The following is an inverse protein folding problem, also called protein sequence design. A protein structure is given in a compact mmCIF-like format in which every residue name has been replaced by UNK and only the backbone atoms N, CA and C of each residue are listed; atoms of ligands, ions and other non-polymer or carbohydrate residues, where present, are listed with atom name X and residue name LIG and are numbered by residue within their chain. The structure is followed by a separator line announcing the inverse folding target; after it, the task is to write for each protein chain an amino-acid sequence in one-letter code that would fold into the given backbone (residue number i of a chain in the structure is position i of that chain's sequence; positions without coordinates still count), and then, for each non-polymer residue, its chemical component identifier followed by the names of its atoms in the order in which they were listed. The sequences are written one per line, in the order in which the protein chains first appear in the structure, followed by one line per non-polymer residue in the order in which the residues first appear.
data_IF_973763837910
#
_entry.id   IF_973763837910
#
_cell.length_a   1.000
_cell.length_b   1.000
_cell.length_c   1.000
_cell.angle_alpha   90.00
_cell.angle_beta   90.00
_cell.angle_gamma   90.00
#
_symmetry.space_group_name_H-M   'P 1'
#
loop_
_entity.id
_entity.type
_entity.pdbx_description
1 polymer ?
#
# COMPACT_ATOMS: atom_id res chain seq x y z
N UNK A 1 -15.89 -8.72 -5.93
CA UNK A 1 -16.31 -7.23 -6.16
C UNK A 1 -15.20 -6.41 -6.24
N UNK A 2 -15.06 -5.65 -7.69
CA UNK A 2 -13.44 -5.00 -8.36
C UNK A 2 -14.15 -3.59 -7.69
N UNK A 3 -13.21 -2.98 -7.48
CA UNK A 3 -12.35 -1.39 -6.38
C UNK A 3 -11.51 -0.98 -7.21
N UNK A 4 -11.82 0.02 -8.16
CA UNK A 4 -10.85 1.14 -8.77
C UNK A 4 -10.75 2.17 -8.28
N UNK A 5 -8.75 2.28 -7.41
CA UNK A 5 -8.93 3.37 -6.74
C UNK A 5 -8.32 4.54 -7.92
N UNK A 6 -9.72 5.88 -7.72
CA UNK A 6 -9.56 6.85 -8.38
C UNK A 6 -8.13 8.06 -8.22
N UNK A 7 -8.16 7.94 -7.25
CA UNK A 7 -6.79 8.62 -6.23
C UNK A 7 -5.78 7.90 -5.17
N UNK A 8 -4.81 8.34 -4.99
CA UNK A 8 -4.11 7.50 -4.28
C UNK A 8 -4.34 7.42 -2.71
N UNK A 9 -3.49 7.01 -1.76
CA UNK A 9 -4.08 6.18 -0.62
C UNK A 9 -3.60 7.87 0.00
N UNK A 10 -3.20 9.06 -0.33
CA UNK A 10 -3.35 10.36 -0.12
C UNK A 10 -4.24 11.16 0.40
N UNK A 11 -5.49 11.09 -0.18
CA UNK A 11 -6.68 11.49 -0.06
C UNK A 11 -7.23 10.82 1.47
N UNK A 12 -7.29 9.95 1.32
CA UNK A 12 -8.07 8.71 2.33
C UNK A 12 -7.14 9.17 3.81
N UNK A 13 -5.62 9.91 3.73
CA UNK A 13 -4.67 10.03 4.66
C UNK A 13 -5.34 11.44 5.37
N UNK A 14 -5.41 12.44 4.00
CA UNK A 14 -5.98 13.89 4.52
C UNK A 14 -6.85 14.42 4.51
N UNK A 15 -8.39 13.27 4.27
CA UNK A 15 -9.51 13.52 4.31
C UNK A 15 -10.21 12.85 5.06
N UNK A 16 -10.90 13.20 6.06
CA UNK A 16 -11.84 12.22 7.19
C UNK A 16 -12.56 11.86 6.19
N UNK A 17 -13.40 12.27 5.84
CA UNK A 17 -14.76 12.13 4.61
C UNK A 17 -14.12 10.95 3.76
N UNK A 18 -12.74 10.74 2.73
CA UNK A 18 -12.76 10.09 2.09
C UNK A 18 -12.01 8.48 3.24
N UNK A 19 -11.32 8.96 4.35
CA UNK A 19 -11.50 7.53 5.01
C UNK A 19 -12.50 7.04 5.75
N UNK A 20 -13.80 7.69 6.04
CA UNK A 20 -15.05 7.77 6.74
C UNK A 20 -16.11 6.18 5.44
N UNK A 21 -15.76 6.83 4.24
CA UNK A 21 -16.31 5.98 3.10
C UNK A 21 -15.29 5.20 2.78
N UNK A 22 -13.69 4.96 2.65
CA UNK A 22 -13.36 3.45 2.64
C UNK A 22 -13.72 2.57 3.66
N UNK A 23 -13.90 3.04 5.09
CA UNK A 23 -13.87 2.18 5.97
C UNK A 23 -15.41 1.67 6.05
N UNK A 24 -16.37 2.99 5.70
CA UNK A 24 -17.48 1.97 5.41
C UNK A 24 -18.27 1.11 4.24
N UNK A 25 -17.13 1.41 3.02
CA UNK A 25 -17.04 0.43 1.87
C UNK A 25 -16.00 -1.46 2.83
N UNK A 26 -15.50 -1.05 3.32
CA UNK A 26 -14.87 -2.17 4.20
C UNK A 26 -15.79 -2.86 5.07
N UNK A 27 -16.55 -2.35 5.88
CA UNK A 27 -17.54 -2.84 6.19
C UNK A 27 -18.68 -3.66 5.71
N UNK A 28 -18.55 -2.96 4.48
CA UNK A 28 -20.15 -3.78 3.74
C UNK A 28 -19.59 -4.74 3.14
N UNK A 29 -18.09 -5.03 2.78
CA UNK A 29 -17.93 -6.03 2.17
C UNK A 29 -17.87 -6.62 3.47
N UNK A 30 -17.57 -6.38 4.38
CA UNK A 30 -17.14 -7.47 5.47
C UNK A 30 -18.16 -8.28 6.30
N UNK A 31 -19.76 -7.46 5.92
CA UNK A 31 -20.78 -7.83 6.25
C UNK A 31 -21.50 -8.79 5.12
N UNK A 32 -20.88 -8.74 4.23
CA UNK A 32 -21.83 -9.31 3.36
C UNK A 32 -21.82 -10.49 2.56
N UNK A 33 -22.34 -11.23 2.75
CA UNK A 33 -22.56 -13.03 2.42
C UNK A 33 -22.13 -12.85 0.64
N UNK A 34 -22.10 -12.71 -0.31
CA UNK A 34 -22.41 -12.37 -1.86
C UNK A 34 -20.76 -12.42 -2.37
N UNK A 35 -20.35 -11.11 -1.17
CA UNK A 35 -18.90 -11.06 -1.79
C UNK A 35 -18.15 -12.17 -1.92
N UNK A 36 -17.30 -12.61 -2.44
CA UNK A 36 -16.28 -13.68 -2.35
C UNK A 36 -15.01 -13.48 -2.35
N UNK A 37 -14.89 -12.26 -2.97
CA UNK A 37 -13.09 -11.67 -2.80
C UNK A 37 -13.12 -10.08 -3.12
N UNK A 38 -12.14 -9.63 -3.10
CA UNK A 38 -12.18 -8.16 -3.79
C UNK A 38 -10.82 -8.10 -4.55
N UNK A 39 -10.67 -7.43 -4.95
CA UNK A 39 -9.84 -6.97 -6.41
C UNK A 39 -9.56 -5.71 -6.59
N UNK A 40 -8.63 -4.76 -6.09
CA UNK A 40 -7.98 -3.27 -6.49
C UNK A 40 -7.18 -3.67 -7.80
N UNK A 41 -7.82 -2.87 -8.59
CA UNK A 41 -7.61 -2.21 -9.31
C UNK A 41 -7.05 -1.22 -9.92
N UNK A 42 -5.62 -1.21 -10.10
CA UNK A 42 -4.64 0.25 -10.54
C UNK A 42 -4.39 0.42 -11.84
N UNK A 43 -5.34 1.38 -12.54
CA UNK A 43 -5.35 1.35 -13.81
C UNK A 43 -4.63 2.49 -14.23
N UNK A 44 -4.11 2.50 -15.56
CA UNK A 44 -3.64 3.93 -16.29
C UNK A 44 -3.83 4.96 -15.92
N UNK A 45 -4.82 4.94 -15.36
CA UNK A 45 -5.91 6.33 -14.82
C UNK A 45 -5.24 6.44 -13.20
N UNK A 46 -4.56 5.87 -12.77
CA UNK A 46 -3.78 5.92 -11.52
C UNK A 46 -2.80 6.75 -11.11
N UNK A 47 -2.40 7.45 -10.83
CA UNK A 47 -1.36 8.41 -11.25
C UNK A 47 -0.76 8.74 -9.04
N UNK A 48 -0.61 7.68 -8.75
CA UNK A 48 -0.39 7.73 -7.09
C UNK A 48 1.03 7.88 -7.12
N UNK A 49 2.14 7.62 -8.21
CA UNK A 49 3.07 8.46 -7.75
C UNK A 49 3.64 9.84 -7.89
N UNK A 50 2.52 10.19 -8.88
CA UNK A 50 2.26 12.03 -9.31
C UNK A 50 1.70 12.62 -7.94
N UNK A 51 0.69 12.30 -7.30
CA UNK A 51 -0.07 12.55 -6.12
C UNK A 51 0.95 12.45 -4.93
N UNK A 52 1.70 11.04 -5.03
CA UNK A 52 2.70 11.20 -3.80
C UNK A 52 3.85 12.49 -3.99
N UNK A 53 4.50 12.42 -5.36
CA UNK A 53 5.36 13.83 -4.98
C UNK A 53 4.45 15.31 -4.94
N UNK A 54 3.28 15.34 -5.39
CA UNK A 54 3.13 16.79 -5.32
C UNK A 54 2.93 16.92 -3.80
N UNK A 55 2.10 15.99 -3.06
CA UNK A 55 1.80 16.32 -1.80
C UNK A 55 2.99 15.91 -0.95
N UNK A 56 4.01 15.82 -0.92
CA UNK A 56 5.21 15.73 -0.02
C UNK A 56 5.86 17.58 -0.79
N UNK A 57 5.81 18.07 -2.06
CA UNK A 57 6.00 19.34 -2.33
C UNK A 57 4.91 19.86 -1.26
N UNK A 58 3.60 19.71 -1.32
CA UNK A 58 3.32 21.18 -0.61
C UNK A 58 3.05 20.55 0.84
N UNK A 59 3.35 19.76 1.45
CA UNK A 59 3.33 19.28 2.44
C UNK A 59 4.88 20.26 3.20
N UNK A 60 5.79 20.33 2.50
CA UNK A 60 7.23 21.68 2.87
C UNK A 60 6.74 22.90 2.23
N UNK A 61 5.49 23.25 1.56
CA UNK A 61 5.14 25.00 1.47
C UNK A 61 4.17 25.43 2.61
N UNK A 62 3.40 24.71 2.61
CA UNK A 62 2.51 24.88 3.81
C UNK A 62 3.28 24.43 5.05
N UNK A 63 3.39 25.81 6.04
CA UNK A 63 3.98 25.56 7.32
C UNK A 63 3.39 24.74 7.88
N UNK A 64 3.79 23.42 8.16
CA UNK A 64 3.27 21.81 8.87
C UNK A 64 3.27 22.30 10.55
N UNK A 65 4.28 23.18 11.07
CA UNK A 65 4.18 24.02 11.83
C UNK A 65 3.14 23.86 13.24
N UNK A 66 2.48 24.05 12.06
CA UNK A 66 0.58 24.57 13.38
C UNK A 66 -0.55 22.89 13.27
N UNK A 67 0.02 22.17 12.38
CA UNK A 67 -0.71 20.78 12.35
C UNK A 67 0.42 19.72 12.41
N UNK A 68 1.71 19.42 12.93
CA UNK A 68 1.79 18.22 12.95
C UNK A 68 1.72 17.15 13.86
N UNK A 69 0.65 17.61 14.71
CA UNK A 69 0.11 16.36 15.44
C UNK A 69 -1.15 15.37 14.73
N UNK A 70 -1.83 16.40 13.82
CA UNK A 70 -3.12 15.95 13.59
C UNK A 70 -2.63 14.78 12.22
N UNK A 71 -2.38 15.40 11.33
CA UNK A 71 -1.29 14.54 10.03
C UNK A 71 -1.33 13.21 10.57
N UNK A 72 -0.43 13.27 11.45
CA UNK A 72 0.52 12.27 11.82
C UNK A 72 -0.29 11.41 12.47
N UNK A 73 -1.15 11.90 13.17
CA UNK A 73 -1.94 10.62 14.18
C UNK A 73 -3.35 10.08 12.80
N UNK A 74 -3.56 10.93 11.98
CA UNK A 74 -4.57 10.53 11.33
C UNK A 74 -4.14 9.77 10.36
N UNK A 75 -2.81 9.88 9.32
CA UNK A 75 -2.60 8.38 8.94
C UNK A 75 -2.00 7.32 9.25
N UNK A 76 -1.40 7.18 11.16
CA UNK A 76 -1.30 6.16 11.78
C UNK A 76 -2.63 5.62 11.65
N UNK A 77 -3.84 6.25 12.18
CA UNK A 77 -4.61 5.88 12.62
C UNK A 77 -5.46 5.26 11.33
N UNK A 78 -5.79 5.85 10.34
CA UNK A 78 -6.16 5.06 8.73
C UNK A 78 -5.29 3.82 8.47
N UNK A 79 -3.74 4.23 8.37
CA UNK A 79 -3.00 2.76 8.54
C UNK A 79 -3.27 1.74 9.23
N UNK A 80 -3.53 2.02 10.53
CA UNK A 80 -3.75 0.85 11.65
C UNK A 80 -5.16 0.14 11.17
N UNK A 81 -6.11 0.60 11.15
CA UNK A 81 -7.61 0.47 10.82
C UNK A 81 -7.52 -0.41 9.28
N UNK A 82 -6.90 0.39 8.52
CA UNK A 82 -7.10 -0.84 6.92
C UNK A 82 -6.58 -1.96 7.17
N UNK A 83 -5.35 -1.95 7.95
CA UNK A 83 -4.48 -3.13 8.37
C UNK A 83 -5.34 -4.52 8.85
N UNK A 84 -5.86 -3.88 10.20
CA UNK A 84 -6.77 -4.72 10.99
C UNK A 84 -8.42 -5.30 10.22
N UNK A 85 -8.76 -4.23 9.08
CA UNK A 85 -9.42 -4.85 8.53
C UNK A 85 -9.07 -6.15 7.49
N UNK A 86 -7.86 -5.52 6.83
CA UNK A 86 -7.42 -6.45 5.58
C UNK A 86 -6.87 -7.94 6.60
N UNK A 87 -6.32 -7.67 7.65
CA UNK A 87 -6.03 -8.88 8.39
C UNK A 87 -6.87 -10.08 8.64
N UNK A 88 -8.01 -9.19 9.01
CA UNK A 88 -9.71 -9.95 9.58
C UNK A 88 -10.45 -10.51 8.48
N UNK A 89 -10.24 -9.71 7.32
CA UNK A 89 -11.24 -10.25 6.39
C UNK A 89 -11.15 -11.96 6.01
N UNK A 90 -12.41 -12.16 5.99
CA UNK A 90 -12.94 -13.34 5.62
C UNK A 90 -12.73 -14.10 4.51
N UNK A 91 -12.60 -13.27 3.37
CA UNK A 91 -11.96 -13.36 2.03
C UNK A 91 -11.08 -12.92 1.52
N UNK A 92 -10.46 -13.49 -0.07
CA UNK A 92 -9.42 -12.98 0.00
C UNK A 92 -9.86 -11.96 -0.60
N UNK A 93 -8.37 -10.88 -1.20
CA UNK A 93 -7.54 -9.80 -1.19
C UNK A 93 -6.37 -9.85 -2.65
N UNK A 94 -6.66 -8.44 -4.02
CA UNK A 94 -5.87 -9.12 -4.68
C UNK A 94 -5.82 -7.81 -5.22
N UNK A 95 -4.56 -7.54 -5.86
CA UNK A 95 -3.96 -6.32 -6.56
C UNK A 95 -3.82 -6.66 -7.74
N UNK A 96 -4.41 -5.98 -9.00
CA UNK A 96 -4.34 -5.75 -10.60
C UNK A 96 -4.00 -4.34 -10.81
N UNK A 97 -2.67 -4.57 -11.47
CA UNK A 97 -1.79 -3.58 -11.56
C UNK A 97 -1.25 -3.01 -13.09
N UNK A 98 -1.60 -2.15 -13.25
CA UNK A 98 -1.31 -1.40 -14.74
C UNK A 98 -1.08 -0.20 -14.43
N UNK A 99 -0.80 0.06 -13.56
CA UNK A 99 -0.37 1.73 -13.36
C UNK A 99 1.12 2.35 -12.71
N UNK A 100 1.16 3.48 -12.10
CA UNK A 100 2.44 3.64 -11.71
C UNK A 100 1.86 4.26 -9.72
N UNK A 101 2.35 3.28 -9.49
CA UNK A 101 2.34 3.13 -7.98
C UNK A 101 2.98 3.92 -6.80
N UNK A 102 2.51 5.04 -6.39
CA UNK A 102 3.41 5.70 -5.14
C UNK A 102 3.88 4.47 -4.20
N UNK A 103 4.80 5.01 -2.84
CA UNK A 103 5.56 4.31 -1.99
C UNK A 103 4.56 3.66 -1.00
N UNK A 104 3.20 4.79 -0.83
CA UNK A 104 2.41 4.40 -0.04
C UNK A 104 1.66 3.33 -0.20
N UNK A 105 1.14 2.87 -1.87
CA UNK A 105 0.05 2.29 -2.65
C UNK A 105 0.79 1.22 -2.28
N UNK A 106 2.23 0.99 -2.67
CA UNK A 106 3.69 -0.59 -3.37
C UNK A 106 3.52 -1.08 -1.63
N UNK A 107 3.87 -0.01 -0.65
CA UNK A 107 3.50 -0.79 1.01
C UNK A 107 2.73 -1.20 1.10
N UNK A 108 1.40 -1.08 1.11
CA UNK A 108 -0.31 -1.68 0.93
C UNK A 108 -0.54 -2.85 0.49
N UNK A 109 0.07 -2.96 -0.71
CA UNK A 109 -0.48 -3.97 -1.78
C UNK A 109 0.36 -5.20 -0.75
N UNK A 110 1.53 -4.76 -0.52
CA UNK A 110 2.41 -6.33 -0.09
C UNK A 110 1.96 -6.34 1.59
N UNK A 111 0.47 -6.01 1.77
CA UNK A 111 -0.07 -6.59 2.75
C UNK A 111 -1.58 -7.68 2.15
N UNK A 112 -1.31 -7.40 0.68
CA UNK A 112 -3.01 -8.26 0.23
C UNK A 112 -2.58 -9.73 -0.16
N UNK A 113 -3.20 -10.15 -0.34
CA UNK A 113 -2.90 -11.79 -0.79
C UNK A 113 -2.01 -12.26 -1.80
N UNK A 114 -2.36 -11.38 -3.15
CA UNK A 114 -2.12 -11.69 -4.56
C UNK A 114 -1.62 -10.37 -4.71
N UNK A 115 -0.91 -10.40 -5.98
CA UNK A 115 -0.74 -9.20 -6.82
C UNK A 115 0.15 -9.60 -8.13
N UNK A 116 -0.98 -9.24 -9.20
CA UNK A 116 -0.06 -9.23 -10.72
C UNK A 116 -0.52 -8.14 -10.90
N UNK A 117 0.73 -7.98 -12.27
CA UNK A 117 1.00 -6.52 -12.43
C UNK A 117 0.88 -6.52 -14.25
N UNK A 118 0.59 -5.82 -14.90
CA UNK A 118 1.19 -5.70 -16.15
C UNK A 118 2.61 -5.46 -16.71
N UNK A 119 3.43 -5.66 -17.62
CA UNK A 119 4.58 -4.81 -17.85
C UNK A 119 5.11 -3.47 -17.69
N UNK A 120 3.43 -2.53 -17.94
CA UNK A 120 3.65 -1.00 -17.88
C UNK A 120 3.63 -0.84 -17.10
N UNK A 121 3.53 -0.98 -15.54
CA UNK A 121 3.57 -0.71 -13.76
C UNK A 121 5.07 -0.97 -13.89
N UNK A 122 4.88 0.08 -12.37
CA UNK A 122 6.09 0.22 -11.72
C UNK A 122 5.54 0.69 -10.74
N UNK A 123 6.54 0.79 -9.85
CA UNK A 123 6.57 0.79 -7.82
C UNK A 123 7.48 1.88 -7.95
N UNK A 124 7.48 3.17 -7.42
CA UNK A 124 8.14 4.02 -7.36
C UNK A 124 8.63 4.09 -5.45
N UNK A 125 9.64 5.13 -5.65
CA UNK A 125 10.39 4.79 -3.82
C UNK A 125 11.15 6.48 -4.28
N UNK A 126 10.17 7.56 -4.53
CA UNK A 126 11.21 9.24 -4.93
C UNK A 126 11.57 9.60 -3.49
N UNK A 127 11.67 8.78 -2.35
CA UNK A 127 11.51 9.72 -0.94
C UNK A 127 13.29 10.05 -0.41
N UNK A 128 14.04 9.35 -1.12
CA UNK A 128 15.15 9.71 -0.78
C UNK A 128 16.32 11.06 -1.53
N UNK A 129 15.35 10.73 -3.25
CA UNK A 129 15.65 11.90 -3.90
C UNK A 129 15.46 13.56 -3.85
N UNK A 130 13.79 13.25 -2.88
CA UNK A 130 13.02 14.21 -2.29
C UNK A 130 13.89 14.81 -0.94
N UNK A 131 14.80 14.35 -0.36
CA UNK A 131 15.46 14.46 0.68
C UNK A 131 14.98 13.72 2.00
N UNK A 132 14.03 12.54 1.77
CA UNK A 132 13.08 12.20 3.21
C UNK A 132 13.13 10.71 3.09
N UNK A 133 13.45 10.18 4.47
CA UNK A 133 13.15 8.30 4.80
C UNK A 133 12.18 7.60 3.62
N UNK A 134 12.54 6.63 3.30
CA UNK A 134 11.19 5.91 2.64
C UNK A 134 9.96 5.94 3.23
N UNK A 135 8.82 6.05 2.73
CA UNK A 135 7.96 5.43 3.29
C UNK A 135 7.73 4.42 4.50
N UNK A 136 7.28 4.47 5.05
CA UNK A 136 6.53 3.31 6.85
C UNK A 136 6.30 2.31 6.13
N UNK A 137 5.12 2.08 5.36
CA UNK A 137 4.59 0.82 5.07
C UNK A 137 5.66 -0.04 3.72
N UNK A 138 6.26 0.79 2.84
CA UNK A 138 7.11 0.53 2.04
C UNK A 138 8.78 -0.77 2.87
N UNK A 139 9.57 0.70 3.57
CA UNK A 139 10.06 -0.18 4.13
C UNK A 139 9.75 -1.07 4.98
N UNK A 140 8.77 -1.02 5.98
CA UNK A 140 8.44 -2.43 6.84
C UNK A 140 8.13 -3.53 6.01
N UNK A 141 7.35 -3.55 4.89
CA UNK A 141 7.26 -4.78 4.02
C UNK A 141 8.06 -5.02 3.49
N UNK A 142 8.57 -4.48 2.55
CA UNK A 142 10.06 -4.48 1.85
C UNK A 142 11.04 -5.57 2.63
N UNK A 143 11.20 -4.67 3.54
CA UNK A 143 12.22 -5.63 4.60
C UNK A 143 12.42 -6.73 5.04
N UNK A 144 10.49 -7.13 5.07
CA UNK A 144 10.26 -8.15 5.53
C UNK A 144 10.41 -9.36 4.31
N UNK A 145 9.95 -8.76 3.33
CA UNK A 145 9.91 -9.44 2.30
C UNK A 145 11.07 -10.08 1.30
N UNK A 146 12.13 -9.27 1.46
CA UNK A 146 13.69 -9.74 1.08
C UNK A 146 14.37 -9.62 2.04
N UNK A 147 14.21 -9.29 3.42
CA UNK A 147 15.16 -9.91 4.25
C UNK A 147 15.83 -7.73 4.18
N UNK A 148 16.50 -7.52 5.04
CA UNK A 148 16.78 -6.13 5.74
C UNK A 148 18.02 -5.60 4.57
N UNK A 149 18.81 -6.71 4.04
CA UNK A 149 20.25 -6.17 2.89
C UNK A 149 19.66 -5.67 1.51
N UNK A 150 18.82 -6.29 1.29
CA UNK A 150 18.31 -6.57 -0.14
C UNK A 150 17.38 -5.50 0.15
N UNK A 151 16.51 -5.45 0.73
CA UNK A 151 15.36 -3.80 0.55
C UNK A 151 16.44 -2.89 0.49
N UNK A 152 17.42 -2.68 1.81
CA UNK A 152 17.96 -1.68 2.10
C UNK A 152 19.04 -1.12 0.51
N UNK A 153 19.74 -1.98 -0.19
CA UNK A 153 19.99 -1.72 -1.27
C UNK A 153 18.90 -0.92 -2.56
N UNK A 154 17.91 -1.34 -2.48
CA UNK A 154 16.58 -0.84 -3.60
C UNK A 154 16.24 -0.07 -2.98
N UNK A 155 15.58 0.61 -1.77
CA UNK A 155 15.46 2.04 -1.13
C UNK A 155 16.41 2.76 -1.26
N UNK A 156 17.78 2.79 -1.11
CA UNK A 156 18.32 3.01 -0.99
C UNK A 156 18.85 3.65 -2.40
N UNK A 157 19.19 3.15 -3.23
CA UNK A 157 19.82 3.16 -4.59
C UNK A 157 18.34 3.29 -6.02
N UNK A 158 17.59 3.07 -5.79
CA UNK A 158 16.20 3.06 -6.91
C UNK A 158 15.07 3.48 -6.31
N UNK A 159 15.18 5.07 -7.26
CA UNK A 159 13.44 5.47 -6.90
C UNK A 159 12.13 4.54 -7.54
N UNK A 160 12.63 4.28 -8.56
CA UNK A 160 11.47 2.80 -9.17
C UNK A 160 12.20 1.70 -9.26
N UNK A 161 10.93 0.68 -9.13
CA UNK A 161 11.16 -0.22 -9.69
C UNK A 161 10.52 -1.02 -11.30
N UNK A 162 10.82 -1.65 -11.77
CA UNK A 162 9.81 -1.90 -12.83
C UNK A 162 8.88 -3.30 -12.57
N UNK A 163 8.26 -3.92 -13.11
CA UNK A 163 6.99 -5.01 -12.90
C UNK A 163 7.95 -6.27 -12.95
N UNK A 164 8.81 -6.42 -13.87
CA UNK A 164 9.81 -7.46 -14.07
C UNK A 164 10.85 -7.44 -13.23
N UNK A 165 11.67 -6.09 -12.33
CA UNK A 165 12.00 -6.34 -11.42
C UNK A 165 11.34 -6.98 -10.13
N UNK A 166 9.88 -6.59 -9.75
CA UNK A 166 9.18 -6.66 -9.23
C UNK A 166 8.90 -8.37 -8.74
N UNK A 167 8.97 -8.66 -9.99
CA UNK A 167 8.29 -10.24 -10.21
C UNK A 167 9.50 -11.54 -10.15
N UNK A 168 10.84 -11.02 -10.07
CA UNK A 168 11.96 -11.46 -9.87
C UNK A 168 12.61 -11.49 -8.61
N UNK A 169 11.93 -10.20 -7.97
CA UNK A 169 12.15 -10.38 -6.42
C UNK A 169 11.25 -11.30 -5.64
N UNK A 170 9.79 -11.99 -6.72
CA UNK A 170 9.00 -12.21 -5.53
C UNK A 170 8.11 -11.13 -4.69
N UNK A 171 7.99 -9.73 -4.84
CA UNK A 171 7.21 -8.78 -5.00
C UNK A 171 5.60 -8.61 -5.35
N UNK A 172 5.74 -9.21 -6.75
CA UNK A 172 4.33 -9.59 -7.54
C UNK A 172 4.45 -11.06 -7.89
N UNK A 173 3.31 -11.64 -8.08
CA UNK A 173 3.48 -12.98 -8.37
C UNK A 173 3.17 -13.70 -10.13
N UNK A 174 2.70 -12.60 -10.71
CA UNK A 174 2.47 -12.78 -11.76
C UNK A 174 2.79 -11.62 -12.71
N UNK A 175 3.10 -11.49 -13.96
CA UNK A 175 2.99 -10.29 -15.21
C UNK A 175 2.03 -11.55 -16.21
N UNK A 176 1.32 -10.20 -16.73
CA UNK A 176 0.39 -10.44 -17.96
C UNK A 176 0.03 -9.51 -18.70
N UNK A 177 -0.67 -9.59 -19.34
CA UNK A 177 -0.75 -8.51 -20.70
C UNK A 177 -2.18 -7.48 -20.00
N UNK A 178 -2.51 -6.26 -20.26
CA UNK A 178 -3.69 -5.56 -20.16
C UNK A 178 -4.69 -5.72 -20.25
N UNK A 179 -5.23 -6.47 -21.54
CA UNK A 179 -5.94 -7.37 -21.30
C UNK A 179 -6.87 -8.41 -20.63
N UNK A 180 -6.05 -8.74 -20.09
CA UNK A 180 -5.95 -9.98 -19.45
C UNK A 180 -5.87 -9.93 -17.95
N UNK A 181 -5.39 -9.14 -17.22
CA UNK A 181 -5.04 -8.50 -16.21
C UNK A 181 -6.34 -8.63 -15.32
N UNK A 182 -7.16 -8.19 -15.61
CA UNK A 182 -8.73 -8.17 -14.57
C UNK A 182 -8.83 -9.54 -14.91
N UNK A 183 -9.64 -10.43 -15.39
CA UNK A 183 -10.14 -11.79 -15.52
C UNK A 183 -9.16 -12.51 -14.84
N UNK A 184 -8.17 -12.31 -15.33
CA UNK A 184 -6.72 -13.12 -14.09
C UNK A 184 -6.26 -13.38 -12.95
N UNK A 185 -6.97 -11.87 -12.33
CA UNK A 185 -7.44 -11.44 -10.92
C UNK A 185 -8.30 -12.43 -10.30
N UNK A 186 -9.57 -11.85 -11.25
CA UNK A 186 -10.50 -12.97 -10.65
C UNK A 186 -10.71 -14.30 -10.73
N UNK A 187 -9.88 -14.72 -11.69
CA UNK A 187 -9.73 -16.08 -11.65
C UNK A 187 -8.52 -16.78 -10.19
N UNK A 188 -7.64 -16.34 -10.17
CA UNK A 188 -6.79 -16.38 -8.43
C UNK A 188 -7.68 -15.91 -7.27
N UNK A 189 -8.75 -14.86 -7.26
CA UNK A 189 -9.32 -14.90 -6.19
C UNK A 189 -10.57 -15.76 -6.28
N UNK A 190 -11.35 -16.42 -7.44
CA UNK A 190 -12.05 -17.44 -7.43
C UNK A 190 -11.40 -18.67 -7.09
N UNK A 191 -10.09 -19.50 -7.19
CA UNK A 191 -9.54 -20.36 -6.47
C UNK A 191 -9.20 -19.74 -5.54
N UNK A 192 -8.55 -19.08 -4.58
CA UNK A 192 -8.63 -18.45 -3.26
C UNK A 192 -10.07 -18.72 -2.40
N UNK A 193 -10.95 -18.20 -3.04
CA UNK A 193 -12.46 -18.40 -2.77
C UNK A 193 -12.64 -19.46 -2.31
N UNK A 194 -12.36 -20.51 -2.82
CA UNK A 194 -12.58 -22.28 -2.19
C UNK A 194 -11.63 -22.48 -0.71
N UNK A 195 -11.03 -21.82 -0.25
CA UNK A 195 -10.23 -21.73 1.14
C UNK A 195 -11.47 -21.47 1.86
N UNK A 196 -11.79 -22.37 3.36
CA UNK A 196 -12.22 -21.99 4.09
C UNK A 196 -12.24 -20.27 4.54
N UNK A 197 -13.02 -19.80 4.91
CA UNK A 197 -12.90 -18.69 5.72
C UNK A 197 -11.99 -18.27 6.85
N UNK A 198 -12.50 -19.38 7.76
CA UNK A 198 -11.27 -19.83 8.79
C UNK A 198 -9.85 -19.97 8.97
N UNK A 199 -9.56 -20.91 8.17
CA UNK A 199 -8.07 -20.86 7.54
C UNK A 199 -7.42 -19.92 6.68
N UNK A 200 -8.28 -19.24 6.28
CA UNK A 200 -7.60 -18.04 5.11
C UNK A 200 -7.00 -16.89 6.53
N UNK A 201 -8.33 -16.51 7.05
CA UNK A 201 -7.89 -15.72 8.22
C UNK A 201 -6.24 -16.07 9.19
N UNK A 202 -7.16 -17.29 9.47
CA UNK A 202 -5.62 -17.79 10.53
C UNK A 202 -4.05 -17.56 9.28
N UNK A 203 -4.36 -17.87 8.81
CA UNK A 203 -2.96 -17.68 7.72
C UNK A 203 -2.61 -16.35 7.37
N UNK A 204 -3.12 -15.70 7.27
CA UNK A 204 -2.87 -14.15 7.26
C UNK A 204 -2.45 -13.82 8.71
N UNK A 205 -3.01 -14.10 10.34
CA UNK A 205 -2.81 -14.04 11.23
C UNK A 205 -0.88 -14.91 11.40
N UNK A 206 -1.00 -15.84 10.95
CA UNK A 206 0.26 -16.21 11.11
C UNK A 206 1.38 -15.84 10.44
N UNK A 207 0.75 -15.43 8.59
CA UNK A 207 2.09 -14.77 7.94
C UNK A 207 2.20 -13.27 8.24
N UNK A 208 1.48 -12.65 8.64
CA UNK A 208 1.54 -11.09 8.55
C UNK A 208 1.99 -10.24 9.46
N UNK A 209 2.56 -9.40 9.84
CA UNK A 209 2.89 -8.84 11.14
C UNK A 209 2.11 -8.38 12.65
N UNK A 210 2.44 -8.51 13.15
CA UNK A 210 1.39 -7.94 14.61
C UNK A 210 1.09 -6.48 14.35
N UNK A 211 0.11 -5.79 14.30
CA UNK A 211 -0.31 -4.24 14.02
C UNK A 211 0.71 -3.62 15.34
N UNK A 212 1.00 -4.14 16.13
CA UNK A 212 1.89 -3.58 17.22
C UNK A 212 3.30 -2.90 16.92
N UNK A 213 3.91 -4.10 15.97
CA UNK A 213 5.06 -4.17 14.77
C UNK A 213 5.28 -3.31 14.38
N UNK A 214 4.17 -2.95 13.18
CA UNK A 214 3.76 -1.87 12.52
C UNK A 214 3.47 -0.63 12.61
N UNK A 215 2.73 -0.60 14.07
CA UNK A 215 2.33 1.18 15.08
C UNK A 215 3.85 1.22 14.94
N UNK A 216 4.85 0.24 15.64
CA UNK A 216 6.52 1.08 16.56
C UNK A 216 7.05 1.12 14.75
N UNK A 217 6.71 0.56 13.79
CA UNK A 217 7.69 1.14 12.70
C UNK A 217 7.00 2.24 12.24
N UNK A 218 5.76 2.65 12.29
CA UNK A 218 5.38 4.14 11.64
C UNK A 218 5.41 4.90 12.89
N UNK A 219 5.59 5.03 14.09
CA UNK A 219 6.34 5.71 15.07
C UNK A 219 7.88 6.35 14.75
N UNK A 220 8.65 5.59 14.14
CA UNK A 220 9.93 4.99 14.63
C UNK A 220 10.05 5.94 12.99
N UNK A 221 9.58 5.85 11.74
CA UNK A 221 9.83 6.18 10.35
C UNK A 221 9.21 8.13 10.41
N UNK A 222 7.90 8.11 11.34
CA UNK A 222 7.49 9.28 11.24
C UNK A 222 8.21 10.16 12.29
N UNK A 223 9.31 10.05 13.57
CA UNK A 223 10.06 10.40 13.74
C UNK A 223 11.16 10.83 12.78
N UNK A 224 11.71 10.03 11.96
CA UNK A 224 12.52 10.01 10.86
C UNK A 224 12.36 11.09 9.84
N UNK A 225 11.21 11.16 9.53
CA UNK A 225 10.56 11.99 8.61
C UNK A 225 10.95 13.38 9.16
N UNK A 226 10.31 13.65 10.30
CA UNK A 226 9.96 14.66 11.32
C UNK A 226 11.82 15.69 11.15
N UNK A 227 12.64 14.71 11.63
CA UNK A 227 14.02 15.01 11.62
C UNK A 227 14.43 16.12 10.31
N UNK A 228 14.02 14.93 9.35
CA UNK A 228 14.49 15.26 7.51
C UNK A 228 13.86 16.62 7.35
N UNK A 229 12.48 16.85 7.88
CA UNK A 229 11.59 18.04 7.74
C UNK A 229 12.22 19.48 8.37
N UNK A 230 12.29 19.43 9.50
CA UNK A 230 13.74 20.47 10.37
C UNK A 230 14.41 20.67 10.19
N UNK A 231 15.44 19.72 9.29
CA UNK A 231 17.18 20.10 8.82
C UNK A 231 16.87 20.82 7.55
N UNK A 232 16.29 20.64 6.98
CA UNK A 232 15.84 21.41 5.44
C UNK A 232 15.34 22.68 5.43
N UNK A 233 14.99 22.90 6.58
CA UNK A 233 14.18 24.91 6.97
C UNK A 233 15.23 25.43 7.44
N UNK A 234 16.71 24.98 8.19
CA UNK A 234 18.21 25.68 8.70
C UNK A 234 18.95 25.44 7.84
#
# INVERSE_FOLDING_TARGET
MVIEPLEGARKIITNVEAKEEMLSILDTIRNSSDIKGILMLYTEKYHGNIEYKQYLLESLESNIHSDKGRYTTTFRSAVNQFLKIIRNLSIPIAAGINGDLGPNDFGLILAYDLRIATEKAYFYNPNLELGYPPSALLSFYLSRSLGPAKATEILMTKSKISSREAFDLGLITEIVSEQELEERCLEKLRELSTIPSHALIETRRILQPSLDEISKHLDTSLEGFLRCLYKRQN
#
